data_IF_981194355780
#
_entry.id   IF_981194355780
#
_cell.length_a   1.000
_cell.length_b   1.000
_cell.length_c   1.000
_cell.angle_alpha   90.00
_cell.angle_beta   90.00
_cell.angle_gamma   90.00
#
_symmetry.space_group_name_H-M   'P 1'
#
loop_
_entity.id
_entity.type
_entity.pdbx_description
1 polymer ?
#
# COMPACT_ATOMS: atom_id res chain seq x y z
N UNK A 1 -11.77 -38.59 19.56
CA UNK A 1 -12.33 -37.26 20.13
C UNK A 1 -13.34 -36.66 19.40
N UNK A 2 -14.48 -36.67 19.71
CA UNK A 2 -15.47 -35.38 18.90
C UNK A 2 -14.74 -34.21 18.79
N UNK A 3 -14.58 -33.56 17.47
CA UNK A 3 -14.04 -32.44 17.32
C UNK A 3 -15.49 -31.55 17.69
N UNK A 4 -15.59 -30.92 18.37
CA UNK A 4 -16.69 -29.93 18.26
C UNK A 4 -17.25 -29.08 17.12
N UNK A 5 -18.29 -29.60 16.32
CA UNK A 5 -18.74 -29.13 15.47
C UNK A 5 -19.01 -27.66 15.53
N UNK A 6 -18.38 -26.67 14.23
CA UNK A 6 -18.56 -25.78 13.86
C UNK A 6 -19.86 -24.80 14.34
N UNK A 7 -19.77 -24.46 15.39
CA UNK A 7 -21.61 -23.57 15.59
C UNK A 7 -21.47 -21.92 15.20
N UNK A 8 -20.44 -21.40 14.35
CA UNK A 8 -20.21 -20.39 14.16
C UNK A 8 -19.85 -20.27 12.49
N UNK A 9 -19.77 -18.74 11.61
CA UNK A 9 -19.29 -18.86 10.41
C UNK A 9 -18.20 -18.30 10.03
N UNK A 10 -17.55 -18.14 11.68
CA UNK A 10 -15.94 -17.11 11.32
C UNK A 10 -15.11 -18.66 11.01
N UNK A 11 -14.06 -17.81 10.42
CA UNK A 11 -12.56 -18.56 9.97
C UNK A 11 -11.41 -18.79 11.63
N UNK A 12 -11.59 -20.34 11.91
CA UNK A 12 -10.74 -20.43 12.88
C UNK A 12 -9.22 -21.14 12.11
N UNK A 13 -8.21 -19.96 11.65
CA UNK A 13 -7.14 -19.98 11.23
C UNK A 13 -5.91 -20.62 11.90
N UNK A 14 -5.47 -21.62 11.33
CA UNK A 14 -4.72 -22.50 11.65
C UNK A 14 -3.25 -22.04 12.04
N UNK A 15 -2.39 -22.17 12.83
CA UNK A 15 -1.57 -21.94 13.19
C UNK A 15 -0.28 -21.63 12.25
N UNK A 16 0.06 -20.37 11.80
CA UNK A 16 0.81 -19.78 10.66
C UNK A 16 2.08 -19.47 11.52
N UNK A 17 3.30 -19.58 10.55
CA UNK A 17 4.37 -18.70 10.74
C UNK A 17 4.84 -17.96 10.34
N UNK A 18 4.04 -17.43 9.08
CA UNK A 18 4.19 -16.00 8.38
C UNK A 18 4.41 -14.59 9.38
N UNK A 19 3.57 -14.83 10.71
CA UNK A 19 3.64 -13.16 11.36
C UNK A 19 5.14 -13.39 11.86
N UNK A 20 5.12 -14.29 12.50
CA UNK A 20 6.77 -14.25 13.27
C UNK A 20 8.30 -13.90 12.34
N UNK A 21 7.90 -14.62 10.90
CA UNK A 21 9.14 -14.47 9.85
C UNK A 21 8.84 -12.87 9.27
N UNK A 22 7.92 -12.49 9.05
CA UNK A 22 7.62 -11.06 8.63
C UNK A 22 8.16 -10.06 9.81
N UNK A 23 7.41 -10.46 10.79
CA UNK A 23 7.99 -9.35 11.97
C UNK A 23 9.70 -9.48 12.43
N UNK A 24 10.46 -10.69 11.73
CA UNK A 24 12.03 -10.96 11.71
C UNK A 24 12.38 -10.20 10.81
N UNK A 25 11.64 -10.10 9.38
CA UNK A 25 12.14 -9.64 8.03
C UNK A 25 12.00 -8.61 8.10
N UNK A 26 11.08 -7.53 9.02
CA UNK A 26 10.63 -6.19 9.24
C UNK A 26 11.92 -5.54 10.08
N UNK A 27 12.25 -6.49 11.00
CA UNK A 27 12.84 -6.01 11.89
C UNK A 27 14.62 -5.79 11.20
N UNK A 28 14.74 -7.03 10.66
CA UNK A 28 16.35 -6.73 9.86
C UNK A 28 16.18 -5.86 8.93
N UNK A 29 15.12 -5.27 8.02
CA UNK A 29 15.01 -4.21 7.07
C UNK A 29 15.51 -2.96 7.75
N UNK A 30 14.62 -2.72 8.66
CA UNK A 30 14.89 -1.35 9.43
C UNK A 30 16.25 -1.31 9.91
N UNK A 31 16.68 -2.42 10.73
CA UNK A 31 17.89 -2.29 10.90
C UNK A 31 18.99 -2.15 10.16
N UNK A 32 18.75 -2.79 9.36
CA UNK A 32 20.01 -2.98 7.80
C UNK A 32 19.67 -1.18 7.28
N UNK A 33 18.27 -0.77 7.54
CA UNK A 33 18.79 0.53 6.34
C UNK A 33 19.07 1.24 7.60
N UNK A 34 18.83 1.49 8.71
CA UNK A 34 19.79 2.48 10.19
C UNK A 34 21.01 2.54 9.51
N UNK A 35 21.55 0.93 9.65
CA UNK A 35 22.97 0.79 9.69
C UNK A 35 23.67 1.39 8.09
N UNK A 36 22.92 0.55 7.28
CA UNK A 36 23.33 1.43 5.86
C UNK A 36 23.30 3.10 5.86
N UNK A 37 22.18 3.73 6.16
CA UNK A 37 21.92 5.35 6.50
C UNK A 37 23.29 6.14 7.12
N UNK A 38 23.69 5.06 8.39
CA UNK A 38 25.15 5.78 8.87
C UNK A 38 26.84 5.09 8.55
N UNK A 39 26.15 4.59 7.44
CA UNK A 39 27.65 3.93 6.54
C UNK A 39 28.17 2.91 7.20
N UNK A 40 27.65 2.41 8.60
CA UNK A 40 28.44 1.04 9.43
C UNK A 40 27.93 -0.12 8.51
N UNK A 41 27.47 -0.67 7.69
CA UNK A 41 27.29 -1.71 7.09
C UNK A 41 26.61 -1.54 5.45
N UNK A 42 27.39 -2.19 4.50
CA UNK A 42 26.99 -2.01 3.24
C UNK A 42 25.12 -2.65 3.14
N UNK A 43 24.29 -1.96 2.16
CA UNK A 43 22.83 -2.03 1.84
C UNK A 43 22.28 -3.22 1.84
N UNK A 44 23.44 -5.06 1.92
CA UNK A 44 22.95 -6.16 1.69
C UNK A 44 22.12 -6.70 2.88
N UNK A 45 22.12 -5.86 4.06
CA UNK A 45 21.16 -6.43 5.35
C UNK A 45 19.90 -5.84 5.00
N UNK A 46 20.24 -4.36 4.43
CA UNK A 46 18.51 -4.01 4.63
C UNK A 46 17.93 -4.70 3.34
N UNK A 47 18.39 -4.78 2.12
CA UNK A 47 17.85 -6.11 0.84
C UNK A 47 17.33 -7.14 1.09
N UNK A 48 18.80 -8.11 2.38
CA UNK A 48 18.44 -9.42 2.58
C UNK A 48 16.75 -9.22 3.24
N UNK A 49 16.97 -8.47 4.28
CA UNK A 49 15.51 -8.04 5.17
C UNK A 49 13.83 -8.24 4.12
N UNK A 50 14.44 -6.75 3.42
CA UNK A 50 13.17 -7.05 2.43
C UNK A 50 12.63 -8.29 1.43
N UNK A 51 13.83 -8.61 1.05
CA UNK A 51 13.63 -10.53 0.17
C UNK A 51 12.32 -10.89 1.16
N UNK A 52 13.25 -11.08 2.50
CA UNK A 52 12.34 -11.99 3.23
C UNK A 52 10.76 -11.11 3.54
N UNK A 53 10.80 -9.86 3.78
CA UNK A 53 9.26 -9.59 3.26
C UNK A 53 8.47 -10.03 2.23
N UNK A 54 9.17 -9.67 1.39
CA UNK A 54 8.63 -10.34 -0.35
C UNK A 54 8.03 -11.57 0.09
N UNK A 55 9.28 -12.49 0.53
CA UNK A 55 9.13 -14.52 0.59
C UNK A 55 7.70 -14.10 1.26
N UNK A 56 7.86 -13.37 2.57
CA UNK A 56 6.68 -13.59 3.78
C UNK A 56 5.32 -13.21 2.58
N UNK A 57 5.00 -12.28 1.98
CA UNK A 57 3.71 -11.70 1.40
C UNK A 57 3.39 -12.81 0.06
N UNK A 58 4.17 -13.45 -0.23
CA UNK A 58 4.22 -14.41 -1.30
C UNK A 58 3.25 -15.80 -0.55
N UNK A 59 4.43 -16.02 -0.04
CA UNK A 59 4.29 -17.26 1.15
C UNK A 59 2.59 -17.22 2.17
N UNK A 60 2.50 -15.75 2.06
CA UNK A 60 1.03 -16.16 3.16
C UNK A 60 0.16 -15.81 2.26
N UNK A 61 -0.13 -15.00 1.35
CA UNK A 61 -1.22 -14.77 0.38
C UNK A 61 -1.32 -16.12 -0.46
N UNK A 62 -0.38 -16.90 -0.53
CA UNK A 62 -0.34 -18.30 -0.87
C UNK A 62 -1.72 -19.23 -0.20
N UNK A 63 -1.44 -19.28 0.95
CA UNK A 63 -1.68 -19.67 2.28
C UNK A 63 -3.37 -19.43 1.84
N UNK A 64 -3.66 -18.04 2.16
CA UNK A 64 -4.80 -17.57 1.85
C UNK A 64 -5.72 -17.24 0.83
N UNK A 65 -4.90 -17.31 -0.26
CA UNK A 65 -5.67 -18.17 -1.63
C UNK A 65 -5.94 -19.56 -1.31
N UNK A 66 -4.86 -20.33 -0.77
CA UNK A 66 -5.40 -22.26 -0.67
C UNK A 66 -7.11 -22.15 0.15
N UNK A 67 -7.19 -21.13 1.05
CA UNK A 67 -7.95 -20.82 2.61
C UNK A 67 -9.29 -20.43 1.53
N UNK A 68 -8.96 -19.38 0.76
CA UNK A 68 -10.40 -19.10 0.16
C UNK A 68 -10.88 -19.68 -0.98
N UNK A 69 -10.17 -20.41 -1.78
CA UNK A 69 -10.62 -21.38 -2.94
C UNK A 69 -10.94 -22.89 -2.00
N UNK A 70 -10.99 -23.78 -1.26
CA UNK A 70 -11.27 -24.86 -0.35
C UNK A 70 -12.97 -24.85 -0.29
N UNK A 71 -13.88 -23.73 -0.10
CA UNK A 71 -15.09 -24.10 -0.80
C UNK A 71 -15.77 -24.00 1.00
N UNK A 72 -14.68 -23.84 2.55
CA UNK A 72 -15.09 -24.21 3.75
C UNK A 72 -14.80 -22.91 4.51
N UNK A 73 -13.75 -22.25 4.10
CA UNK A 73 -12.85 -21.06 5.18
C UNK A 73 -13.54 -19.94 5.13
N UNK A 74 -14.00 -19.47 3.82
CA UNK A 74 -14.13 -18.15 3.19
C UNK A 74 -16.17 -18.18 3.02
N UNK A 75 -16.91 -18.22 4.12
CA UNK A 75 -18.10 -17.86 4.43
C UNK A 75 -18.09 -17.06 4.01
N UNK A 76 -19.60 -16.24 3.92
CA UNK A 76 -20.11 -14.86 3.15
C UNK A 76 -19.91 -13.79 3.97
N UNK A 77 -20.22 -14.47 5.98
CA UNK A 77 -19.44 -13.95 6.87
C UNK A 77 -17.55 -13.48 6.62
N UNK A 78 -17.23 -14.19 6.77
CA UNK A 78 -15.67 -13.89 6.37
C UNK A 78 -15.18 -12.98 5.06
N UNK A 79 -15.84 -13.29 4.13
CA UNK A 79 -15.80 -12.36 3.13
C UNK A 79 -15.72 -10.21 3.54
N UNK A 80 -17.15 -10.64 4.16
CA UNK A 80 -17.85 -9.32 4.50
C UNK A 80 -16.72 -8.75 5.27
N UNK A 81 -15.78 -9.26 5.76
CA UNK A 81 -14.71 -9.07 7.05
C UNK A 81 -13.64 -8.48 6.23
N UNK A 82 -13.66 -9.43 5.28
CA UNK A 82 -12.68 -8.99 4.11
C UNK A 82 -12.63 -7.67 3.22
N UNK A 83 -14.17 -7.51 3.44
CA UNK A 83 -14.06 -6.41 2.38
C UNK A 83 -13.90 -4.86 3.22
N UNK A 84 -14.52 -5.55 4.76
CA UNK A 84 -14.35 -3.83 5.57
C UNK A 84 -12.57 -3.97 5.95
N UNK A 85 -12.34 -4.85 5.84
CA UNK A 85 -10.74 -5.06 6.14
C UNK A 85 -9.86 -4.00 4.77
N UNK A 86 -10.40 -4.68 4.02
CA UNK A 86 -9.61 -3.73 2.95
C UNK A 86 -10.12 -2.25 2.59
N UNK A 87 -11.62 -2.12 2.93
CA UNK A 87 -12.21 -0.46 3.13
C UNK A 87 -10.97 0.03 4.28
N UNK A 88 -11.14 -0.18 5.42
CA UNK A 88 -10.61 0.40 6.59
C UNK A 88 -8.60 0.64 5.98
N UNK A 89 -8.14 -0.39 5.11
CA UNK A 89 -6.68 -0.57 5.06
C UNK A 89 -6.31 1.03 3.98
N UNK A 90 -7.42 0.57 2.83
CA UNK A 90 -7.35 1.91 1.52
C UNK A 90 -8.03 3.65 2.29
N UNK A 91 -9.07 3.36 3.46
CA UNK A 91 -8.80 4.49 4.29
C UNK A 91 -7.97 5.27 5.16
N UNK A 92 -6.80 3.95 5.22
CA UNK A 92 -5.55 4.55 6.16
C UNK A 92 -4.45 5.00 5.41
N UNK A 93 -4.43 4.34 4.37
CA UNK A 93 -3.34 4.63 2.88
C UNK A 93 -4.00 6.50 2.71
N UNK A 94 -5.14 6.61 2.57
CA UNK A 94 -5.76 8.15 1.82
C UNK A 94 -5.79 8.92 2.95
N UNK A 95 -5.32 8.31 4.22
CA UNK A 95 -5.08 9.69 5.50
C UNK A 95 -3.73 9.88 5.28
N UNK A 96 -2.62 8.50 5.08
CA UNK A 96 -1.34 8.63 5.15
C UNK A 96 -0.97 9.58 4.06
N UNK A 97 -1.57 9.89 2.22
CA UNK A 97 -1.52 11.02 1.72
C UNK A 97 -1.91 12.40 1.73
N UNK A 98 -3.12 12.53 2.79
CA UNK A 98 -3.54 13.93 3.62
C UNK A 98 -2.73 14.30 4.40
N UNK A 99 -1.70 13.54 5.26
CA UNK A 99 -0.29 14.21 5.44
C UNK A 99 0.86 14.80 4.68
N UNK A 100 1.11 13.97 3.80
CA UNK A 100 1.61 14.79 2.88
C UNK A 100 0.82 15.49 2.11
N UNK A 101 -0.17 15.96 1.90
CA UNK A 101 -1.33 17.50 0.51
C UNK A 101 -0.76 18.13 1.81
N UNK A 102 -1.15 18.18 3.26
CA UNK A 102 -0.67 18.68 4.23
C UNK A 102 0.30 19.39 4.08
N UNK A 103 1.55 19.00 4.43
CA UNK A 103 2.93 19.49 4.14
C UNK A 103 2.97 19.97 2.79
N UNK A 104 2.53 19.35 1.54
CA UNK A 104 2.90 20.70 0.41
C UNK A 104 1.92 21.57 0.58
N UNK A 105 0.57 21.88 0.93
CA UNK A 105 -0.06 22.83 1.04
C UNK A 105 0.27 23.85 2.74
N UNK A 106 0.89 23.25 3.71
CA UNK A 106 1.41 24.20 4.66
C UNK A 106 2.64 25.17 3.92
N UNK A 107 3.44 24.80 3.33
CA UNK A 107 4.65 25.08 2.06
C UNK A 107 3.87 26.14 1.26
N UNK A 108 2.63 25.42 0.53
CA UNK A 108 2.08 26.27 -0.62
C UNK A 108 1.25 27.65 -0.10
N UNK A 109 0.69 27.20 0.94
CA UNK A 109 -0.20 28.87 1.43
C UNK A 109 1.11 29.73 2.50
N UNK A 110 1.76 29.46 2.85
CA UNK A 110 2.53 30.07 3.98
C UNK A 110 4.03 29.84 3.22
N UNK A 111 4.43 30.10 2.20
CA UNK A 111 5.80 30.30 1.33
C UNK A 111 6.64 31.65 2.00
N UNK A 112 5.63 32.50 2.33
CA UNK A 112 5.90 33.72 2.61
C UNK A 112 5.83 33.93 4.48
N UNK A 113 5.72 32.98 5.21
CA UNK A 113 5.32 32.93 6.79
C UNK A 113 6.66 33.95 7.12
N UNK A 114 6.30 34.68 7.85
CA UNK A 114 7.45 35.92 8.56
C UNK A 114 7.94 34.86 9.70
N UNK A 115 7.16 33.82 10.36
CA UNK A 115 7.28 33.06 11.25
C UNK A 115 8.19 31.84 10.89
N UNK A 116 8.51 31.67 9.61
CA UNK A 116 9.09 30.16 9.07
C UNK A 116 10.42 30.64 8.42
N UNK A 117 11.36 31.78 9.13
CA UNK A 117 12.26 32.67 8.31
C UNK A 117 13.79 30.82 7.39
N UNK A 118 13.39 29.98 7.80
CA UNK A 118 14.51 29.08 7.44
C UNK A 118 13.38 28.63 6.29
N UNK A 119 11.84 29.04 6.11
CA UNK A 119 11.79 27.89 4.51
C UNK A 119 11.66 29.19 3.78
N UNK A 120 11.24 30.82 4.35
CA UNK A 120 11.67 31.84 2.97
C UNK A 120 12.84 31.83 2.95
N UNK A 121 14.48 31.13 3.10
CA UNK A 121 15.15 31.60 2.87
C UNK A 121 15.59 30.49 1.92
N UNK A 122 14.69 29.41 2.53
CA UNK A 122 15.06 27.87 1.03
C UNK A 122 13.73 28.31 -0.07
N UNK A 123 12.71 29.17 0.12
CA UNK A 123 11.84 29.42 -0.91
C UNK A 123 12.17 30.77 -2.11
N UNK A 124 13.04 31.05 -1.37
CA UNK A 124 12.82 33.04 -1.75
C UNK A 124 11.68 33.58 -1.60
N UNK A 125 10.53 33.01 -0.51
CA UNK A 125 9.36 33.43 -0.40
C UNK A 125 8.50 33.64 -1.60
N UNK A 126 8.07 32.77 -2.58
CA UNK A 126 7.52 32.58 -3.41
C UNK A 126 7.49 31.01 -3.75
N UNK A 127 6.29 30.56 -4.63
CA UNK A 127 6.30 29.87 -4.75
C UNK A 127 5.51 29.81 -6.51
N UNK A 128 6.12 28.48 -7.15
CA UNK A 128 7.42 27.47 -7.11
C UNK A 128 8.87 27.86 -6.17
N UNK A 129 9.92 27.12 -5.39
CA UNK A 129 10.66 28.26 -5.19
C UNK A 129 11.34 28.29 -6.55
N UNK A 130 12.36 29.42 -5.86
CA UNK A 130 13.49 30.00 -7.00
C UNK A 130 14.41 28.76 -7.44
N UNK A 131 14.66 28.51 -8.70
CA UNK A 131 15.54 27.18 -9.77
C UNK A 131 14.40 26.14 -9.76
N UNK A 132 13.52 26.01 -9.53
CA UNK A 132 12.65 24.74 -9.37
C UNK A 132 11.33 25.07 -10.91
N UNK A 133 11.78 24.16 -11.72
CA UNK A 133 11.15 24.30 -13.29
C UNK A 133 9.95 23.40 -12.73
N UNK A 134 8.63 23.75 -13.05
CA UNK A 134 7.77 23.34 -13.02
C UNK A 134 7.53 22.48 -14.63
N UNK A 135 6.57 20.93 -14.15
CA UNK A 135 6.17 20.32 -15.09
C UNK A 135 4.66 20.84 -15.94
N UNK A 136 4.96 20.80 -17.23
CA UNK A 136 3.37 21.91 -17.88
C UNK A 136 2.43 20.64 -17.60
N UNK A 137 1.45 20.33 -16.93
CA UNK A 137 0.30 19.65 -16.76
C UNK A 137 -0.93 19.53 -17.73
N UNK A 138 -0.11 19.94 -18.81
CA UNK A 138 -0.65 19.34 -20.69
C UNK A 138 -0.03 18.57 -21.24
N UNK A 139 1.18 18.58 -20.45
CA UNK A 139 1.89 17.20 -21.51
C UNK A 139 1.65 15.86 -20.29
N UNK A 140 2.81 15.31 -19.96
CA UNK A 140 2.89 14.04 -19.45
C UNK A 140 1.99 13.75 -17.94
N UNK A 141 1.88 15.06 -17.87
CA UNK A 141 0.70 14.81 -16.44
C UNK A 141 -1.00 14.35 -16.68
N UNK A 142 -1.42 15.12 -18.16
CA UNK A 142 -2.61 15.04 -18.77
C UNK A 142 -2.38 13.72 -18.91
N UNK A 143 -1.40 12.94 -19.96
CA UNK A 143 -1.47 11.81 -20.65
C UNK A 143 -1.38 10.62 -19.62
N UNK A 144 -1.19 10.90 -17.83
CA UNK A 144 -0.69 9.98 -16.89
C UNK A 144 -2.54 9.82 -16.48
N UNK A 145 -2.90 10.96 -16.27
CA UNK A 145 -3.88 10.76 -15.97
C UNK A 145 -5.22 10.53 -16.86
N UNK A 146 -5.33 10.66 -17.96
CA UNK A 146 -6.23 9.68 -19.23
C UNK A 146 -5.71 8.22 -19.27
N UNK A 147 -4.22 7.80 -19.21
CA UNK A 147 -4.10 6.23 -18.61
C UNK A 147 -4.65 5.57 -17.59
N UNK A 148 -4.84 6.53 -16.26
CA UNK A 148 -5.88 5.94 -14.84
C UNK A 148 -7.05 5.96 -15.34
N UNK A 149 -7.59 6.73 -15.89
CA UNK A 149 -8.79 6.93 -16.14
C UNK A 149 -9.47 6.13 -17.16
N UNK A 150 -8.80 5.79 -18.02
CA UNK A 150 -8.88 4.91 -19.42
C UNK A 150 -9.05 3.15 -18.21
N UNK A 151 -7.64 3.03 -17.80
CA UNK A 151 -7.56 1.96 -16.72
C UNK A 151 -9.02 1.18 -16.12
N UNK A 152 -9.32 2.53 -15.76
CA UNK A 152 -10.26 2.06 -14.00
C UNK A 152 -11.73 1.72 -15.17
N UNK A 153 -11.53 2.22 -16.89
CA UNK A 153 -13.04 1.94 -17.52
C UNK A 153 -13.27 0.34 -17.98
N UNK A 154 -11.54 -0.35 -18.18
CA UNK A 154 -11.58 -1.55 -18.57
C UNK A 154 -10.85 -2.00 -17.38
N UNK A 155 -10.62 -1.92 -16.06
CA UNK A 155 -11.03 -3.06 -15.14
C UNK A 155 -12.66 -2.96 -14.68
N UNK A 156 -13.66 -2.15 -14.78
CA UNK A 156 -15.53 -2.07 -14.51
C UNK A 156 -15.52 -3.25 -15.84
N UNK A 157 -15.11 -3.27 -16.43
CA UNK A 157 -15.25 -4.21 -17.92
C UNK A 157 -15.19 -5.27 -17.57
N UNK A 158 -14.04 -5.65 -17.18
CA UNK A 158 -13.47 -6.83 -16.58
C UNK A 158 -14.21 -7.44 -15.63
N UNK A 159 -14.26 -6.57 -14.86
CA UNK A 159 -15.48 -7.14 -13.31
C UNK A 159 -16.61 -7.14 -14.29
N UNK A 160 -17.32 -6.56 -14.80
CA UNK A 160 -18.88 -7.15 -15.58
C UNK A 160 -18.27 -8.64 -16.32
N UNK A 161 -17.21 -8.59 -17.33
CA UNK A 161 -17.07 -9.65 -18.05
C UNK A 161 -17.31 -10.89 -17.21
N UNK A 162 -16.29 -10.69 -15.99
CA UNK A 162 -16.37 -12.27 -14.90
C UNK A 162 -18.02 -12.27 -14.39
N UNK A 163 -18.92 -11.11 -13.78
CA UNK A 163 -20.07 -11.31 -13.35
C UNK A 163 -20.74 -12.36 -14.69
N UNK A 164 -20.71 -11.86 -15.69
CA UNK A 164 -21.37 -12.81 -16.94
C UNK A 164 -20.95 -13.68 -17.26
N UNK A 165 -19.82 -14.63 -17.00
CA UNK A 165 -18.90 -15.44 -17.23
C UNK A 165 -18.25 -15.46 -18.71
N UNK A 166 -18.25 -14.35 -19.08
CA UNK A 166 -17.36 -13.88 -20.64
C UNK A 166 -15.80 -14.22 -20.10
N UNK A 167 -15.13 -15.36 -20.79
CA UNK A 167 -13.49 -15.48 -20.52
C UNK A 167 -13.40 -14.74 -21.80
N UNK A 168 -13.62 -14.37 -22.80
CA UNK A 168 -12.81 -13.65 -23.66
C UNK A 168 -13.00 -12.17 -24.06
N UNK A 169 -13.73 -11.96 -23.01
CA UNK A 169 -13.80 -10.47 -22.36
C UNK A 169 -13.07 -10.05 -21.35
N UNK A 170 -12.47 -10.69 -20.49
CA UNK A 170 -11.21 -10.64 -19.28
C UNK A 170 -9.92 -10.23 -20.17
#
# INVERSE_FOLDING_TARGET
>A
MAAHAKNHDYHLVDPSPWPVVGAISAFVTAVGAILWMHEILPIWLMLAGFVGILYTMFAWWSDVIAEGNNGRDHTPVVQMHHRYGMILFIASEVMFFVAWFWAYFDIFFGFDSLNQIARVEATGGHWPPVGVELFDPWHLPLFNTLLLLTSGTTVTWAHHALLEGDRDGL
#
